data_IF_988320081849
#
_entry.id   IF_988320081849
#
_cell.length_a   1.000
_cell.length_b   1.000
_cell.length_c   1.000
_cell.angle_alpha   90.00
_cell.angle_beta   90.00
_cell.angle_gamma   90.00
#
_symmetry.space_group_name_H-M   'P 1'
#
loop_
_entity.id
_entity.type
_entity.pdbx_description
1 polymer ?
#
# COMPACT_ATOMS: atom_id res chain seq x y z
N UNK A 1 -0.88 -5.54 5.96
CA UNK A 1 -1.13 -6.48 5.09
C UNK A 1 -2.50 -7.05 5.04
N UNK A 2 -3.17 -7.07 3.86
CA UNK A 2 -4.32 -8.09 3.70
C UNK A 2 -4.26 -9.26 2.85
N UNK A 3 -5.62 -10.11 3.57
CA UNK A 3 -5.37 -11.45 2.87
C UNK A 3 -6.55 -11.89 2.36
N UNK A 4 -7.17 -13.26 1.39
CA UNK A 4 -8.17 -13.34 0.89
C UNK A 4 -9.58 -13.34 2.16
N UNK A 5 -9.25 -13.80 3.24
CA UNK A 5 -10.18 -13.50 4.51
C UNK A 5 -10.61 -12.32 5.14
N UNK A 6 -9.48 -11.10 4.59
CA UNK A 6 -9.70 -9.86 4.81
C UNK A 6 -11.15 -9.52 4.48
N UNK A 7 -12.06 -8.58 5.22
CA UNK A 7 -12.94 -8.18 4.42
C UNK A 7 -12.79 -7.20 3.57
N UNK A 8 -13.72 -7.03 2.23
CA UNK A 8 -13.87 -6.38 1.33
C UNK A 8 -14.67 -5.27 1.20
N UNK A 9 -14.35 -4.40 0.12
CA UNK A 9 -15.04 -2.91 0.06
C UNK A 9 -16.30 -2.62 0.72
N UNK A 10 -15.60 -1.43 2.09
CA UNK A 10 -14.19 -1.61 2.19
C UNK A 10 -13.26 -2.07 3.17
N UNK A 11 -12.07 -2.00 2.94
CA UNK A 11 -11.41 -3.21 4.03
C UNK A 11 -11.00 -2.40 4.96
N UNK A 12 -11.52 -2.41 6.68
CA UNK A 12 -11.31 -1.72 7.91
C UNK A 12 -9.65 -1.83 8.16
N UNK A 13 -9.22 -0.77 8.73
CA UNK A 13 -8.14 -0.76 9.42
C UNK A 13 -7.80 -2.04 10.24
N UNK A 14 -8.70 -1.98 11.39
CA UNK A 14 -8.30 -3.27 11.96
C UNK A 14 -9.54 -4.72 11.59
N UNK A 15 -8.82 -5.70 10.68
CA UNK A 15 -9.51 -6.32 10.55
C UNK A 15 -8.13 -7.78 10.39
N UNK A 16 -9.27 -9.07 9.85
CA UNK A 16 -8.38 -9.88 9.58
C UNK A 16 -6.96 -9.96 8.57
N UNK A 17 -5.72 -10.33 8.81
CA UNK A 17 -4.40 -10.05 8.18
C UNK A 17 -4.11 -11.30 7.95
N UNK A 18 -4.51 -12.05 6.82
CA UNK A 18 -3.95 -13.57 6.43
C UNK A 18 -3.23 -13.25 4.72
N UNK A 19 -2.21 -12.59 4.72
CA UNK A 19 -1.87 -12.30 3.48
C UNK A 19 -1.08 -13.76 2.21
N UNK A 20 -0.92 -14.29 1.57
CA UNK A 20 -0.60 -15.30 1.03
C UNK A 20 0.64 -15.05 0.11
N UNK A 21 1.30 -13.76 0.38
CA UNK A 21 2.39 -13.78 -0.44
C UNK A 21 3.83 -13.62 0.75
N UNK A 22 4.81 -13.92 0.81
CA UNK A 22 5.90 -13.48 1.92
C UNK A 22 5.99 -12.31 1.93
N UNK A 23 6.06 -11.25 1.20
CA UNK A 23 5.88 -10.04 0.90
C UNK A 23 4.90 -9.09 2.09
N UNK A 24 3.65 -9.98 2.23
CA UNK A 24 2.30 -9.60 2.56
C UNK A 24 2.37 -9.96 4.37
N UNK A 25 3.37 -11.34 4.56
CA UNK A 25 3.49 -11.95 5.93
C UNK A 25 4.38 -10.72 6.44
N UNK A 26 5.54 -10.80 5.55
CA UNK A 26 6.78 -9.94 6.41
C UNK A 26 6.03 -8.33 6.53
N UNK A 27 5.49 -7.73 5.94
CA UNK A 27 4.44 -6.39 6.23
C UNK A 27 3.38 -6.40 7.24
N UNK A 28 2.70 -7.53 7.77
CA UNK A 28 2.04 -8.20 9.17
C UNK A 28 2.97 -7.83 10.16
N UNK A 29 4.20 -8.87 9.98
CA UNK A 29 5.18 -8.48 10.97
C UNK A 29 6.24 -7.17 11.64
N UNK A 30 6.13 -6.38 10.59
CA UNK A 30 6.60 -5.34 10.50
C UNK A 30 5.61 -4.72 11.10
N UNK A 31 4.46 -4.25 10.62
CA UNK A 31 3.15 -3.39 11.61
C UNK A 31 3.29 -4.02 13.49
N UNK A 32 2.69 -4.86 13.36
CA UNK A 32 3.06 -5.78 14.52
C UNK A 32 4.26 -5.43 15.53
N UNK A 33 5.61 -5.70 15.06
CA UNK A 33 6.41 -5.31 15.74
C UNK A 33 7.00 -4.33 15.82
N UNK A 34 6.71 -2.88 15.45
CA UNK A 34 6.67 -1.71 15.41
C UNK A 34 5.97 -1.49 16.42
N UNK A 35 4.38 -1.84 16.47
CA UNK A 35 3.16 -1.36 17.51
C UNK A 35 4.18 -1.84 19.07
N UNK A 36 4.52 -3.46 18.96
CA UNK A 36 5.00 -3.46 20.22
C UNK A 36 6.66 -2.53 20.72
N UNK A 37 7.38 -2.63 19.56
CA UNK A 37 8.05 -1.60 20.24
C UNK A 37 7.84 -0.31 21.05
N UNK A 38 6.50 0.38 20.20
CA UNK A 38 6.12 1.44 21.04
C UNK A 38 5.46 1.13 22.20
N UNK A 39 4.70 0.09 22.34
CA UNK A 39 3.98 -0.28 23.57
C UNK A 39 5.44 -0.71 25.17
N UNK A 40 6.24 -1.35 24.32
CA UNK A 40 7.32 -1.86 25.04
C UNK A 40 8.14 -0.60 25.40
N UNK A 41 8.90 0.18 24.39
CA UNK A 41 10.08 0.76 24.42
C UNK A 41 9.72 2.39 24.22
N UNK A 42 8.37 3.09 23.86
CA UNK A 42 8.17 3.85 23.37
C UNK A 42 8.52 5.01 22.60
N UNK A 43 9.32 3.80 21.44
CA UNK A 43 9.19 4.37 20.38
C UNK A 43 8.23 4.84 19.07
N UNK A 44 8.42 6.06 19.00
CA UNK A 44 7.34 6.41 18.37
C UNK A 44 7.30 5.94 16.65
N UNK A 45 6.96 5.00 16.65
CA UNK A 45 6.33 4.37 15.25
C UNK A 45 5.25 4.42 14.83
N UNK A 46 5.30 4.75 13.28
CA UNK A 46 3.74 5.11 12.63
C UNK A 46 3.91 4.55 11.34
N UNK A 47 3.07 4.15 10.80
CA UNK A 47 2.40 3.52 9.46
C UNK A 47 1.26 3.48 8.88
N UNK A 48 1.61 3.35 7.76
CA UNK A 48 0.81 3.50 6.11
C UNK A 48 0.85 2.59 5.57
N UNK A 49 -0.60 2.06 4.86
CA UNK A 49 -0.61 0.87 3.99
C UNK A 49 -1.15 1.45 3.00
N UNK A 50 0.10 1.40 1.76
CA UNK A 50 -0.28 2.18 1.07
C UNK A 50 -0.67 1.07 0.01
N UNK A 51 -2.06 1.83 -0.87
CA UNK A 51 -2.19 0.45 -2.28
C UNK A 51 -1.22 0.84 -3.45
N UNK A 52 -1.54 0.56 -4.36
CA UNK A 52 -0.71 0.63 -5.60
C UNK A 52 -0.36 1.87 -5.97
N UNK A 53 1.13 2.46 -5.90
CA UNK A 53 1.19 4.00 -6.37
C UNK A 53 1.45 4.28 -7.70
N UNK A 54 1.30 5.03 -8.22
CA UNK A 54 0.98 5.45 -9.73
C UNK A 54 2.04 6.86 -9.55
N UNK A 55 3.23 6.55 -10.81
CA UNK A 55 4.19 7.86 -10.92
C UNK A 55 4.43 7.71 -12.20
N UNK A 56 4.97 8.73 -12.65
CA UNK A 56 5.50 9.51 -14.25
C UNK A 56 6.87 9.10 -14.23
N UNK A 57 7.85 9.29 -13.09
CA UNK A 57 9.09 9.26 -13.34
C UNK A 57 10.22 8.20 -13.05
N UNK A 58 8.91 7.13 -12.45
CA UNK A 58 9.76 5.61 -11.87
C UNK A 58 9.20 4.56 -13.34
N UNK A 59 10.05 3.90 -13.51
CA UNK A 59 9.85 2.86 -14.46
C UNK A 59 8.93 1.73 -13.72
N UNK A 60 8.18 0.83 -14.31
CA UNK A 60 7.33 -0.70 -13.56
C UNK A 60 8.50 -1.67 -13.50
N UNK A 61 8.86 -1.72 -11.90
CA UNK A 61 9.68 -2.90 -11.62
C UNK A 61 9.37 -4.22 -11.52
N UNK A 62 7.62 -4.62 -11.93
CA UNK A 62 7.20 -5.75 -12.10
C UNK A 62 6.68 -6.51 -10.51
N UNK A 63 6.09 -5.36 -10.31
CA UNK A 63 5.08 -5.20 -9.27
C UNK A 63 3.66 -5.46 -9.81
N UNK A 64 2.59 -6.52 -8.95
CA UNK A 64 1.50 -6.32 -9.26
C UNK A 64 0.68 -5.67 -9.86
N UNK A 65 1.07 -4.25 -9.70
CA UNK A 65 0.26 -2.89 -9.75
C UNK A 65 0.82 -2.06 -11.02
N UNK A 66 1.55 -2.35 -10.91
CA UNK A 66 2.74 -2.17 -12.40
C UNK A 66 1.72 -2.02 -13.32
N UNK A 67 0.81 -2.46 -13.92
CA UNK A 67 0.30 -2.56 -15.06
C UNK A 67 -0.67 -1.17 -15.24
N UNK A 68 -0.75 0.06 -14.49
CA UNK A 68 -1.37 1.07 -14.24
C UNK A 68 -0.25 2.34 -14.80
N UNK A 69 1.44 1.66 -14.90
CA UNK A 69 2.19 2.62 -15.22
C UNK A 69 2.48 2.63 -16.42
N UNK A 70 2.33 0.93 -16.80
CA UNK A 70 2.96 0.32 -18.28
C UNK A 70 1.77 0.70 -18.90
N UNK A 71 0.75 0.77 -18.73
CA UNK A 71 -0.12 1.24 -19.66
C UNK A 71 0.04 2.13 -20.39
N UNK A 72 0.33 3.07 -19.75
CA UNK A 72 0.88 5.04 -20.61
C UNK A 72 2.05 4.65 -21.22
N UNK A 73 3.00 3.73 -21.02
CA UNK A 73 4.45 3.80 -21.79
C UNK A 73 3.78 3.16 -23.16
N UNK A 74 3.50 1.87 -23.05
CA UNK A 74 3.04 0.98 -24.27
C UNK A 74 2.20 1.88 -25.64
N UNK A 75 0.79 2.50 -24.67
CA UNK A 75 0.24 2.93 -25.59
C UNK A 75 0.24 4.79 -25.70
N UNK A 76 1.74 5.20 -25.58
CA UNK A 76 2.47 6.09 -26.34
C UNK A 76 3.18 5.57 -27.34
N UNK A 77 3.59 4.47 -26.71
CA UNK A 77 4.79 3.88 -28.06
C UNK A 77 4.44 2.92 -29.12
N UNK A 78 3.23 2.31 -28.79
CA UNK A 78 2.79 1.15 -29.88
C UNK A 78 1.16 1.05 -30.05
N UNK A 79 0.47 2.07 -29.54
CA UNK A 79 -0.89 2.29 -29.35
C UNK A 79 -1.82 1.04 -28.72
N UNK A 80 -1.29 0.19 -27.79
CA UNK A 80 -1.46 -0.81 -27.39
C UNK A 80 -1.21 -1.70 -26.21
N UNK A 81 -1.66 -2.10 -25.05
CA UNK A 81 -1.37 -2.96 -24.29
C UNK A 81 -1.73 -3.64 -23.93
N UNK A 82 -1.04 -5.38 -23.16
CA UNK A 82 -1.33 -6.38 -23.04
C UNK A 82 -1.35 -6.58 -21.64
N UNK A 83 -2.94 -6.18 -20.66
CA UNK A 83 -2.70 -6.10 -19.55
C UNK A 83 -2.88 -7.62 -19.24
N UNK A 84 -2.12 -7.64 -18.17
CA UNK A 84 -1.53 -9.48 -17.41
C UNK A 84 -2.81 -9.58 -16.32
N UNK A 85 -3.81 -8.37 -15.89
CA UNK A 85 -4.95 -8.36 -15.03
C UNK A 85 -5.46 -8.69 -15.82
N UNK A 86 -7.16 -9.50 -14.88
CA UNK A 86 -8.48 -9.81 -15.84
C UNK A 86 -9.10 -8.28 -15.79
N UNK A 87 -9.93 -8.28 -16.65
CA UNK A 87 -10.42 -6.89 -17.48
C UNK A 87 -11.56 -6.46 -15.78
N UNK A 88 -11.81 -7.14 -14.98
CA UNK A 88 -12.92 -6.91 -13.93
C UNK A 88 -11.98 -6.84 -12.50
N UNK A 89 -10.78 -7.10 -12.54
CA UNK A 89 -9.84 -6.50 -11.62
C UNK A 89 -10.04 -5.35 -11.05
N UNK A 90 -10.07 -5.24 -9.52
CA UNK A 90 -10.28 -3.99 -8.81
C UNK A 90 -9.21 -3.84 -7.69
N UNK A 91 -8.52 -3.14 -7.92
CA UNK A 91 -7.26 -2.69 -7.03
C UNK A 91 -7.21 -1.03 -6.17
N UNK A 92 -6.96 -1.10 -5.20
CA UNK A 92 -7.34 0.09 -4.62
C UNK A 92 -5.66 0.94 -5.52
N UNK A 93 -5.89 2.45 -5.39
CA UNK A 93 -4.78 3.13 -6.35
C UNK A 93 -4.53 4.70 -5.51
N UNK A 94 -3.43 4.78 -6.15
CA UNK A 94 -2.95 6.33 -5.33
C UNK A 94 -1.75 7.02 -6.03
N UNK A 95 -1.90 8.36 -6.58
CA UNK A 95 -0.82 9.30 -6.90
C UNK A 95 0.49 9.86 -6.19
N UNK A 96 1.72 9.38 -6.82
CA UNK A 96 2.49 9.84 -6.33
C UNK A 96 2.62 10.55 -4.93
N UNK A 97 2.46 11.47 -5.28
CA UNK A 97 1.91 13.26 -5.08
C UNK A 97 1.25 13.10 -3.05
N UNK A 98 0.05 12.01 -3.67
CA UNK A 98 -0.74 12.00 -2.51
C UNK A 98 -0.08 11.02 -1.54
N UNK A 99 0.39 9.72 -2.38
CA UNK A 99 1.63 9.22 -0.92
C UNK A 99 2.78 9.90 -0.87
N UNK A 100 3.25 10.50 -1.42
CA UNK A 100 4.54 11.43 -0.23
C UNK A 100 3.66 12.44 0.95
N UNK A 101 2.48 13.16 0.45
CA UNK A 101 1.91 13.89 1.35
C UNK A 101 1.38 12.95 2.46
N UNK A 102 0.67 12.13 2.18
CA UNK A 102 0.28 11.49 3.08
C UNK A 102 1.21 10.67 4.59
N UNK A 103 2.34 10.69 4.02
CA UNK A 103 3.92 10.87 4.58
C UNK A 103 4.02 11.64 5.16
N UNK A 104 3.93 12.68 4.72
CA UNK A 104 4.70 13.92 5.34
C UNK A 104 3.57 13.94 6.51
N UNK A 105 2.43 14.13 6.46
CA UNK A 105 1.03 14.03 7.07
C UNK A 105 1.31 13.48 8.48
N UNK A 106 1.51 11.90 8.72
CA UNK A 106 1.29 11.27 9.21
C UNK A 106 2.71 11.33 10.10
N UNK A 107 3.67 12.02 9.53
CA UNK A 107 5.06 11.91 10.32
C UNK A 107 5.04 13.32 11.42
N UNK A 108 4.07 14.16 10.57
CA UNK A 108 4.31 15.34 10.97
C UNK A 108 2.62 15.45 12.20
N UNK A 109 1.74 14.86 11.98
CA UNK A 109 0.57 14.25 13.07
C UNK A 109 0.84 14.45 14.43
N UNK A 110 0.48 15.66 15.27
CA UNK A 110 0.46 15.17 16.50
C UNK A 110 0.09 13.73 17.32
N UNK A 111 0.54 13.38 18.39
CA UNK A 111 0.79 11.91 18.90
C UNK A 111 -1.04 11.33 19.61
N UNK A 112 -1.71 12.75 20.06
CA UNK A 112 -2.98 12.98 20.63
C UNK A 112 -3.95 12.62 19.55
N UNK A 113 -3.40 12.77 17.79
CA UNK A 113 -4.24 12.37 17.05
C UNK A 113 -4.61 11.02 16.60
N UNK A 114 -3.44 10.62 16.75
CA UNK A 114 -3.08 9.13 16.40
C UNK A 114 -3.73 7.87 17.23
N UNK A 115 -4.55 7.19 16.51
CA UNK A 115 -5.63 6.81 17.08
C UNK A 115 -5.11 4.82 17.04
N UNK A 116 -4.09 4.72 16.60
CA UNK A 116 -3.83 3.15 16.23
C UNK A 116 -2.44 3.11 15.44
N UNK A 117 -1.36 2.42 15.95
CA UNK A 117 0.09 2.71 15.54
C UNK A 117 0.09 1.96 14.13
N UNK A 118 -1.09 0.75 13.73
CA UNK A 118 -1.00 -0.53 12.62
C UNK A 118 -2.11 -0.18 11.94
#
# INVERSE_FOLDING_TARGET
AFGPESPRNPTPDFCIQRPRTIYGVSKVHAELLGEYFFHRYGVDFRCLRFPGIISADTKPGGGTTDYAIEIFHEALKAGSYKCYLRGNTRLPMMWIDDCIQSIVDIMEAPDSKLKQRT
#
